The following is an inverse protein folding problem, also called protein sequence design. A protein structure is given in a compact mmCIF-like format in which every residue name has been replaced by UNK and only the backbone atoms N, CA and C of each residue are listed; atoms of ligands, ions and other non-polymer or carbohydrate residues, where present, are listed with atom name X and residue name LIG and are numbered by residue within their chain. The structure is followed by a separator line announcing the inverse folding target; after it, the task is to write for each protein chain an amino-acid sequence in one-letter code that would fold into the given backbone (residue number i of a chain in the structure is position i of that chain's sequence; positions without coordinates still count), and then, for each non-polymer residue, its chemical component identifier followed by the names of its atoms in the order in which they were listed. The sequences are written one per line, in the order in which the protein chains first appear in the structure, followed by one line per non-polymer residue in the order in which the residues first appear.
data_IF_299400863084
#
_entry.id   IF_299400863084
#
_cell.length_a   1.000
_cell.length_b   1.000
_cell.length_c   1.000
_cell.angle_alpha   90.00
_cell.angle_beta   90.00
_cell.angle_gamma   90.00
#
_symmetry.space_group_name_H-M   'P 1'
#
loop_
_entity.id
_entity.type
_entity.pdbx_description
1 polymer ?
#
# COMPACT_ATOMS: atom_id res chain seq x y z
N UNK A 1 -5.27 21.21 15.57
CA UNK A 1 -5.66 21.49 13.88
C UNK A 1 -5.18 20.14 13.08
N UNK A 2 -5.33 19.60 12.39
CA UNK A 2 -4.95 18.15 11.16
C UNK A 2 -3.95 18.91 10.52
N UNK A 3 -2.85 18.03 10.45
CA UNK A 3 -1.53 18.19 10.17
C UNK A 3 -1.92 17.69 8.10
N UNK A 4 -1.56 18.34 7.82
CA UNK A 4 -1.64 18.65 6.26
C UNK A 4 -1.72 16.81 5.56
N UNK A 5 -0.55 15.99 6.04
CA UNK A 5 -0.42 15.01 5.99
C UNK A 5 -1.38 14.24 6.57
N UNK A 6 -2.26 14.34 7.12
CA UNK A 6 -3.43 13.45 7.95
C UNK A 6 -4.90 14.01 6.91
N UNK A 7 -5.05 15.44 6.60
CA UNK A 7 -5.59 15.93 5.89
C UNK A 7 -5.54 15.33 4.57
N UNK A 8 -4.71 15.18 3.42
CA UNK A 8 -4.31 14.08 2.48
C UNK A 8 -4.69 12.47 2.59
N UNK A 9 -4.32 12.07 3.88
CA UNK A 9 -5.10 10.77 3.84
C UNK A 9 -6.30 10.57 4.34
N UNK A 10 -6.67 11.72 4.56
CA UNK A 10 -8.47 11.70 5.23
C UNK A 10 -9.44 11.71 3.85
N UNK A 11 -8.79 12.57 2.79
CA UNK A 11 -9.40 12.27 1.26
C UNK A 11 -8.90 11.35 0.95
N UNK A 12 -7.76 11.14 0.66
CA UNK A 12 -6.86 10.42 -0.52
C UNK A 12 -7.08 8.79 -0.17
N UNK A 13 -7.15 8.47 0.97
CA UNK A 13 -7.46 6.73 1.69
C UNK A 13 -8.01 6.63 2.77
N UNK A 14 -8.45 7.50 3.41
CA UNK A 14 -9.14 7.27 4.88
C UNK A 14 -10.78 6.71 4.80
N UNK A 15 -11.33 7.35 3.35
CA UNK A 15 -13.05 6.93 2.94
C UNK A 15 -13.05 5.57 2.27
N UNK A 16 -11.59 4.86 2.09
CA UNK A 16 -11.79 3.15 1.97
C UNK A 16 -11.22 2.53 2.87
N UNK A 17 -10.14 2.96 3.62
CA UNK A 17 -8.98 2.22 4.66
C UNK A 17 -9.54 2.62 6.35
N UNK A 18 -10.76 3.41 6.15
CA UNK A 18 -11.19 4.01 7.49
C UNK A 18 -10.05 4.85 7.87
N UNK A 19 -10.73 6.29 8.60
CA UNK A 19 -10.03 7.57 9.34
C UNK A 19 -9.10 6.82 9.59
N UNK A 20 -8.68 5.83 10.52
CA UNK A 20 -7.65 4.97 11.43
C UNK A 20 -6.61 4.18 10.85
N UNK A 21 -6.87 4.02 9.26
CA UNK A 21 -6.44 2.91 8.55
C UNK A 21 -6.62 1.42 9.19
N UNK A 22 -8.33 1.50 9.61
CA UNK A 22 -8.90 0.04 9.84
C UNK A 22 -10.64 0.26 9.06
N UNK A 23 -10.41 -0.77 8.12
CA UNK A 23 -11.57 -0.51 7.10
C UNK A 23 -12.97 -1.23 7.04
N UNK A 24 -13.57 -0.73 7.17
CA UNK A 24 -14.90 -1.34 7.61
C UNK A 24 -15.66 -2.38 6.91
N UNK A 25 -14.86 -2.94 5.22
CA UNK A 25 -14.46 -3.94 4.61
C UNK A 25 -14.22 -4.50 4.54
N UNK A 26 -13.99 -5.96 4.34
CA UNK A 26 -13.40 -7.26 3.80
C UNK A 26 -12.49 -7.18 3.08
N UNK A 27 -13.17 -6.61 1.73
CA UNK A 27 -12.29 -6.31 0.28
C UNK A 27 -11.38 -4.91 0.45
N UNK A 28 -11.59 -4.09 1.34
CA UNK A 28 -10.27 -3.11 0.86
C UNK A 28 -9.47 -3.90 2.30
N UNK A 29 -8.26 -3.47 2.44
CA UNK A 29 -6.85 -4.12 3.19
C UNK A 29 -7.07 -3.19 4.19
N UNK A 30 -6.91 -3.73 5.59
CA UNK A 30 -6.50 -2.26 7.12
C UNK A 30 -4.94 -2.42 6.09
N UNK A 31 -4.71 -0.77 6.03
CA UNK A 31 -2.79 -0.36 6.32
C UNK A 31 -2.47 -0.03 7.85
N UNK A 32 -3.23 -0.08 8.84
CA UNK A 32 -2.52 -0.03 10.16
C UNK A 32 -1.98 -1.22 10.27
N UNK A 33 -0.78 -0.96 11.05
CA UNK A 33 -0.29 -2.16 11.67
C UNK A 33 0.14 -3.49 10.25
N UNK A 34 0.15 -3.11 9.25
CA UNK A 34 -0.01 -3.63 7.99
C UNK A 34 0.80 -3.10 6.88
N UNK A 35 0.94 -1.97 6.50
CA UNK A 35 1.76 -1.22 5.47
C UNK A 35 3.15 -1.65 5.42
N UNK A 36 3.70 -1.34 6.68
CA UNK A 36 5.39 -1.50 6.71
C UNK A 36 5.71 -2.25 6.38
N UNK A 37 5.36 -3.77 6.27
CA UNK A 37 6.07 -4.92 5.75
C UNK A 37 6.05 -4.87 4.03
N UNK A 38 5.61 -3.97 3.82
CA UNK A 38 5.84 -3.46 2.41
C UNK A 38 6.80 -3.30 1.73
N UNK A 39 7.51 -2.66 3.07
CA UNK A 39 8.86 -1.94 2.72
C UNK A 39 10.18 -3.54 2.87
N UNK A 40 9.50 -4.46 3.43
CA UNK A 40 10.81 -5.54 3.31
C UNK A 40 11.67 -6.02 2.09
N UNK A 41 10.71 -5.84 1.01
CA UNK A 41 11.22 -5.95 0.07
C UNK A 41 11.20 -4.81 -1.40
N UNK A 42 11.98 -4.89 -2.31
CA UNK A 42 11.86 -3.41 -3.15
C UNK A 42 10.64 -3.69 -4.36
N UNK A 43 10.16 -4.81 -4.60
CA UNK A 43 8.98 -4.82 -5.32
C UNK A 43 7.26 -4.59 -4.32
N UNK A 44 7.55 -4.79 -3.15
CA UNK A 44 6.46 -4.55 -2.26
C UNK A 44 6.35 -3.03 -1.74
N UNK A 45 7.95 -2.59 -2.08
CA UNK A 45 7.92 -1.02 -1.59
C UNK A 45 7.48 -0.36 -3.20
N UNK A 46 7.77 -0.60 -4.46
CA UNK A 46 7.00 0.07 -5.63
C UNK A 46 5.79 -0.30 -5.61
N UNK A 47 5.38 -1.29 -5.47
CA UNK A 47 3.85 -1.51 -5.39
C UNK A 47 3.12 -0.81 -4.42
N UNK A 48 3.48 -0.21 -3.72
CA UNK A 48 2.47 1.00 -2.75
C UNK A 48 2.68 1.98 -3.39
N UNK A 49 3.65 2.61 -4.23
CA UNK A 49 3.55 3.75 -5.41
C UNK A 49 3.11 3.34 -6.70
N UNK A 50 2.70 2.11 -7.44
CA UNK A 50 2.22 2.00 -8.41
C UNK A 50 1.32 1.44 -8.86
N UNK A 51 0.19 1.27 -7.44
CA UNK A 51 -1.11 1.60 -7.26
C UNK A 51 -1.45 2.52 -7.96
N UNK A 52 -2.71 2.12 -8.92
CA UNK A 52 -3.33 3.49 -9.90
C UNK A 52 -4.13 5.02 -8.89
N UNK A 53 -4.02 4.74 -7.66
CA UNK A 53 -4.73 5.83 -6.76
C UNK A 53 -3.51 6.26 -6.27
N UNK A 54 -2.29 6.06 -6.22
CA UNK A 54 -1.69 6.64 -5.60
C UNK A 54 -0.48 7.43 -6.93
N UNK A 55 -0.08 6.55 -7.81
CA UNK A 55 0.87 6.75 -8.95
C UNK A 55 -0.10 8.28 -9.60
N UNK A 56 -1.03 8.13 -9.87
CA UNK A 56 -2.29 9.11 -10.28
C UNK A 56 -2.85 10.83 -9.51
N UNK A 57 -2.44 10.36 -7.96
CA UNK A 57 -2.83 11.65 -7.68
C UNK A 57 -2.38 12.54 -7.81
N UNK A 58 -3.29 13.85 -7.88
CA UNK A 58 -2.68 15.12 -7.91
C UNK A 58 -1.46 15.91 -6.79
N UNK A 59 -1.43 14.84 -5.95
CA UNK A 59 -0.53 15.61 -4.97
C UNK A 59 1.05 15.77 -5.60
N UNK A 60 2.07 16.70 -5.10
CA UNK A 60 3.44 16.93 -5.84
C UNK A 60 3.94 15.43 -5.37
N UNK A 61 4.94 14.98 -5.86
CA UNK A 61 5.86 14.14 -5.30
C UNK A 61 6.64 14.29 -4.08
N UNK A 62 6.46 15.18 -3.68
CA UNK A 62 6.95 15.34 -2.35
C UNK A 62 6.56 15.64 -1.61
N UNK A 63 4.88 15.68 -1.05
CA UNK A 63 3.45 15.74 -0.83
C UNK A 63 2.82 14.15 -0.75
N UNK A 64 3.31 13.64 -1.86
CA UNK A 64 2.63 12.12 -1.84
C UNK A 64 3.88 11.41 -1.38
N UNK A 65 5.24 11.73 -1.41
CA UNK A 65 5.64 11.07 -0.49
C UNK A 65 5.99 11.08 1.11
N UNK A 66 5.37 12.34 1.33
CA UNK A 66 4.87 12.45 2.73
C UNK A 66 3.50 11.53 3.76
N UNK A 67 2.61 11.82 2.38
CA UNK A 67 1.72 11.16 2.53
C UNK A 67 2.53 9.48 3.17
N UNK A 68 2.79 8.94 1.39
CA UNK A 68 2.98 7.20 1.94
C UNK A 68 4.01 7.22 2.75
N UNK A 69 4.73 8.37 3.52
CA UNK A 69 5.32 8.08 4.90
C UNK A 69 4.74 7.61 6.12
N UNK A 70 3.69 8.41 5.85
CA UNK A 70 2.60 8.58 6.66
C UNK A 70 1.74 6.74 7.12
N UNK A 71 1.90 6.54 5.80
CA UNK A 71 0.96 5.52 5.49
C UNK A 71 1.93 3.83 5.72
N UNK A 72 2.55 4.25 5.30
CA UNK A 72 3.89 2.84 5.88
C UNK A 72 4.80 3.29 7.12
N UNK A 73 4.91 4.22 7.77
CA UNK A 73 5.38 4.26 9.43
C UNK A 73 4.81 4.67 10.01
N UNK A 74 3.67 5.26 9.37
CA UNK A 74 2.81 5.99 10.33
C UNK A 74 1.60 5.00 11.14
N UNK A 75 1.11 4.69 9.99
CA UNK A 75 -0.23 3.69 10.06
C UNK A 75 0.31 2.33 10.24
N UNK A 76 1.66 1.76 9.48
CA UNK A 76 2.14 0.66 9.47
C UNK A 76 2.85 0.21 11.04
N UNK A 77 3.49 1.35 11.83
CA UNK A 77 3.65 1.22 13.27
C UNK A 77 5.24 -0.16 13.01
N UNK A 78 4.43 -1.09 14.25
CA UNK A 78 5.30 -2.51 14.31
C UNK A 78 5.39 -3.29 13.21
N UNK A 79 5.08 -3.05 12.35
CA UNK A 79 5.48 -3.90 10.95
C UNK A 79 6.40 -3.11 10.08
N UNK A 80 7.50 -2.26 10.67
CA UNK A 80 8.05 -1.20 9.39
C UNK A 80 9.04 -1.83 10.10
N UNK A 81 9.84 -2.59 9.11
CA UNK A 81 11.22 -3.66 9.13
C UNK A 81 12.54 -2.39 9.92
N UNK A 82 13.18 -3.18 10.79
CA UNK A 82 14.29 -2.69 10.77
C UNK A 82 15.39 -1.81 9.75
N UNK A 83 15.78 -0.59 9.88
CA UNK A 83 16.58 -0.01 8.93
C UNK A 83 15.53 0.40 7.66
N UNK A 84 14.33 0.47 7.57
CA UNK A 84 13.39 0.88 6.47
C UNK A 84 13.86 2.18 6.44
N UNK A 85 13.61 3.03 4.97
CA UNK A 85 14.13 4.10 5.10
C UNK A 85 12.67 5.13 4.19
N UNK A 86 12.50 5.92 4.45
CA UNK A 86 11.08 6.61 4.06
C UNK A 86 11.23 7.17 2.78
N UNK A 87 10.27 7.12 1.78
CA UNK A 87 10.30 7.62 0.65
C UNK A 87 10.92 8.85 -0.05
N UNK A 88 11.86 8.83 -0.52
CA UNK A 88 11.60 10.49 -0.78
C UNK A 88 10.79 10.82 -2.25
N UNK A 89 10.95 12.67 -2.29
CA UNK A 89 10.00 12.63 -3.23
C UNK A 89 10.81 12.33 -4.77
N UNK A 90 12.00 11.97 -4.52
CA UNK A 90 12.59 12.09 -6.14
C UNK A 90 12.35 10.18 -6.62
N UNK A 91 12.36 9.65 -5.56
CA UNK A 91 11.78 8.07 -5.28
C UNK A 91 10.63 7.90 -6.06
N UNK A 92 9.45 8.76 -4.68
CA UNK A 92 8.33 8.33 -5.49
C UNK A 92 7.69 9.75 -7.33
N UNK A 93 8.52 10.74 -7.40
CA UNK A 93 8.45 10.87 -8.67
C UNK A 93 8.68 9.99 -10.07
N UNK A 94 9.91 9.24 -9.35
CA UNK A 94 10.19 8.18 -11.02
C UNK A 94 9.55 6.79 -10.79
N UNK A 95 8.83 6.24 -9.81
CA UNK A 95 7.49 5.38 -9.20
C UNK A 95 6.73 5.38 -10.00
N UNK A 96 6.06 6.60 -9.80
CA UNK A 96 4.99 7.04 -10.61
C UNK A 96 4.48 6.78 -11.88
N UNK A 97 5.96 6.99 -12.41
CA UNK A 97 5.67 6.95 -14.25
C UNK A 97 5.50 5.48 -14.67
N UNK A 98 5.27 4.42 -13.55
CA UNK A 98 5.42 3.19 -13.70
C UNK A 98 4.37 2.51 -13.46
N UNK A 99 2.81 3.52 -13.72
CA UNK A 99 1.55 2.89 -12.62
C UNK A 99 0.92 1.33 -13.21
N UNK A 100 0.55 0.38 -12.38
CA UNK A 100 0.57 -1.28 -12.62
C UNK A 100 -0.65 -0.62 -13.70
N UNK A 101 -0.24 -1.50 -14.77
CA UNK A 101 -1.71 -1.21 -16.14
C UNK A 101 -2.20 -2.58 -16.29
N UNK A 102 -2.07 -4.02 -15.53
CA UNK A 102 -2.26 -5.31 -16.27
C UNK A 102 -3.75 -6.10 -15.91
N UNK A 103 -4.32 -6.82 -16.36
CA UNK A 103 -5.36 -7.29 -16.23
C UNK A 103 -6.01 -7.98 -14.80
N UNK A 104 -5.26 -8.14 -13.55
CA UNK A 104 -5.64 -7.96 -12.61
C UNK A 104 -4.85 -7.87 -11.61
N UNK A 105 -5.26 -6.48 -11.14
CA UNK A 105 -4.99 -6.01 -9.05
C UNK A 105 -4.64 -7.41 -8.45
N UNK A 106 -5.21 -8.05 -8.27
CA UNK A 106 -4.97 -9.37 -7.20
C UNK A 106 -4.06 -10.05 -7.29
N UNK A 107 -3.86 -10.71 -8.90
CA UNK A 107 -2.54 -11.58 -9.24
C UNK A 107 -1.40 -10.62 -9.06
N UNK A 108 -1.61 -9.17 -9.00
CA UNK A 108 -0.04 -8.63 -8.71
C UNK A 108 -0.08 -8.24 -7.61
N UNK A 109 -1.30 -7.89 -6.32
CA UNK A 109 -0.99 -8.00 -5.04
C UNK A 109 -0.76 -9.70 -4.69
N UNK A 110 -1.27 -10.14 -5.19
CA UNK A 110 -0.85 -12.28 -4.64
C UNK A 110 0.78 -12.19 -5.02
N UNK A 111 1.33 -11.80 -5.86
CA UNK A 111 2.84 -11.98 -6.40
C UNK A 111 4.26 -10.76 -5.40
N UNK A 112 3.32 -9.76 -4.96
CA UNK A 112 4.28 -9.24 -4.09
C UNK A 112 3.68 -9.32 -2.94
N UNK A 113 2.78 -10.29 -2.19
CA UNK A 113 2.91 -10.26 -0.70
C UNK A 113 3.04 -11.59 -0.64
N UNK A 114 3.70 -12.63 -1.43
CA UNK A 114 4.46 -13.93 -1.35
C UNK A 114 5.88 -13.18 -1.76
N UNK A 115 6.49 -12.52 -2.58
CA UNK A 115 7.73 -11.95 -2.12
C UNK A 115 7.93 -10.91 -0.73
N UNK A 116 7.19 -10.37 -0.33
CA UNK A 116 7.30 -9.49 0.62
C UNK A 116 7.06 -10.62 1.93
N UNK A 117 6.59 -11.59 1.93
CA UNK A 117 6.34 -12.77 2.97
C UNK A 117 7.73 -13.66 2.96
N UNK A 118 8.48 -13.69 1.67
CA UNK A 118 9.85 -14.31 1.45
C UNK A 118 10.61 -13.76 2.40
N UNK A 119 10.82 -12.29 2.14
CA UNK A 119 11.78 -11.56 3.17
C UNK A 119 11.61 -10.82 4.09
N UNK A 120 10.23 -11.01 4.68
CA UNK A 120 10.20 -10.49 6.16
C UNK A 120 8.30 -12.27 6.57
N UNK A 121 9.04 -12.98 6.64
CA UNK A 121 8.24 -14.12 7.36
C UNK A 121 7.14 -13.85 7.91
N UNK A 122 7.08 -12.85 9.40
CA UNK A 122 6.15 -11.95 10.40
C UNK A 122 5.13 -11.70 9.65
N UNK A 123 5.58 -11.09 8.58
CA UNK A 123 4.27 -10.65 7.37
C UNK A 123 3.11 -11.34 7.49
N UNK A 124 3.45 -13.15 7.05
CA UNK A 124 2.62 -14.10 6.46
C UNK A 124 1.08 -13.72 7.62
N UNK A 125 1.26 -13.38 9.16
CA UNK A 125 -0.03 -13.45 10.16
C UNK A 125 -0.82 -12.22 10.25
N UNK A 126 -0.26 -11.57 9.52
CA UNK A 126 -1.26 -10.15 9.04
C UNK A 126 -1.69 -9.81 7.41
N UNK A 127 -0.88 -10.24 6.74
CA UNK A 127 -0.93 -9.50 5.16
C UNK A 127 -1.14 -11.08 4.55
N UNK A 128 -2.32 -11.03 3.63
CA UNK A 128 -2.54 -12.90 3.36
C UNK A 128 -3.38 -12.05 1.96
N UNK A 129 -2.50 -13.30 1.52
CA UNK A 129 -3.76 -13.46 -0.27
C UNK A 129 -4.41 -12.86 0.29
N UNK A 130 -5.38 -12.12 -0.44
CA UNK A 130 -7.18 -12.06 -0.74
C UNK A 130 -7.62 -13.51 -0.88
N UNK A 131 -8.54 -13.31 -0.35
CA UNK A 131 -9.59 -14.52 -0.48
C UNK A 131 -9.58 -14.86 -1.36
N UNK A 132 -9.73 -16.58 -1.95
CA UNK A 132 -9.54 -17.29 -3.62
C UNK A 132 -10.53 -17.16 -3.56
N UNK A 133 -11.92 -16.72 -3.10
CA UNK A 133 -13.29 -16.23 -3.43
C UNK A 133 -13.37 -14.88 -4.47
N UNK A 134 -12.47 -13.72 -4.31
CA UNK A 134 -12.45 -12.68 -4.92
C UNK A 134 -11.39 -12.78 -6.53
N UNK A 135 -10.32 -14.14 -6.41
CA UNK A 135 -9.90 -14.39 -7.76
C UNK A 135 -10.59 -15.28 -8.54
N UNK A 136 -11.94 -16.21 -7.82
CA UNK A 136 -13.17 -16.49 -8.48
C UNK A 136 -14.25 -15.70 -8.91
N UNK A 137 -14.03 -14.65 -8.33
CA UNK A 137 -15.67 -13.63 -9.32
C UNK A 137 -14.91 -12.62 -10.40
N UNK A 138 -13.41 -12.82 -10.24
CA UNK A 138 -12.75 -12.07 -11.30
C UNK A 138 -12.20 -12.79 -12.72
N UNK A 139 -12.40 -13.96 -12.29
CA UNK A 139 -12.05 -14.72 -13.73
C UNK A 139 -13.45 -15.18 -13.82
N UNK A 140 -14.23 -15.28 -13.28
CA UNK A 140 -16.11 -15.94 -13.79
C UNK A 140 -16.52 -14.64 -14.16
N UNK A 141 -15.97 -13.20 -14.25
CA UNK A 141 -16.38 -12.32 -14.94
C UNK A 141 -15.52 -11.83 -15.93
N UNK A 142 -14.23 -12.75 -16.51
CA UNK A 142 -13.81 -12.58 -18.06
C UNK A 142 -14.63 -13.49 -18.91
#
# INVERSE_FOLDING_TARGET
MLSQVRAHYLVGCGGCHGITGVSASDVVPDLKGQTGYFLCSPKGREYMIHLPNVAFSPLSSADLADLMNYVAFGLGGDSVPAGARPYTAAEVARLRQAPFRNYSLQSYRLDVVRDVIHACPQAATVIHAYDLALDKREIDNK
#
